data_IF_778588487785
#
_entry.id   IF_778588487785
#
_cell.length_a   1.000
_cell.length_b   1.000
_cell.length_c   1.000
_cell.angle_alpha   90.00
_cell.angle_beta   90.00
_cell.angle_gamma   90.00
#
_symmetry.space_group_name_H-M   'P 1'
#
loop_
_entity.id
_entity.type
_entity.pdbx_description
1 polymer ?
#
# COMPACT_ATOMS: atom_id res chain seq x y z
N UNK A 1 -32.47 52.30 -17.35
CA UNK A 1 -33.05 50.84 -17.21
C UNK A 1 -31.84 49.47 -18.03
N UNK A 2 -31.00 49.19 -16.51
CA UNK A 2 -29.53 48.49 -16.81
C UNK A 2 -29.74 47.07 -15.67
N UNK A 3 -30.20 46.38 -16.68
CA UNK A 3 -30.21 44.67 -16.10
C UNK A 3 -29.08 44.26 -15.34
N UNK A 4 -29.37 43.96 -13.90
CA UNK A 4 -28.52 43.36 -12.71
C UNK A 4 -28.62 42.04 -13.70
N UNK A 5 -27.06 41.59 -13.64
CA UNK A 5 -26.28 40.48 -14.20
C UNK A 5 -26.69 39.86 -12.84
N UNK A 6 -27.47 38.00 -12.74
CA UNK A 6 -27.24 37.76 -11.63
C UNK A 6 -26.24 36.64 -11.40
N UNK A 7 -25.69 37.33 -9.94
CA UNK A 7 -23.78 35.92 -9.83
C UNK A 7 -24.37 34.62 -9.43
N UNK A 8 -24.82 33.91 -10.16
CA UNK A 8 -24.70 32.16 -9.98
C UNK A 8 -23.68 32.46 -8.61
N UNK A 9 -23.78 32.23 -7.83
CA UNK A 9 -22.89 31.46 -6.83
C UNK A 9 -23.17 29.96 -6.98
N UNK A 10 -22.25 29.35 -6.93
CA UNK A 10 -21.75 28.09 -6.95
C UNK A 10 -21.53 28.01 -5.49
N UNK A 11 -21.88 26.55 -4.88
CA UNK A 11 -21.87 26.36 -3.53
C UNK A 11 -20.64 25.43 -3.16
N UNK A 12 -19.92 26.32 -2.17
CA UNK A 12 -18.95 25.57 -1.83
C UNK A 12 -19.12 24.48 -1.49
N UNK A 13 -17.86 23.36 -1.91
CA UNK A 13 -17.99 21.98 -1.20
C UNK A 13 -17.46 22.30 -0.18
N UNK A 14 -18.17 21.86 1.02
CA UNK A 14 -18.03 21.59 3.03
C UNK A 14 -17.37 20.36 3.40
N UNK A 15 -16.11 19.82 3.07
CA UNK A 15 -15.55 19.10 3.98
C UNK A 15 -16.30 18.29 5.26
N UNK A 16 -16.31 17.26 5.23
CA UNK A 16 -17.11 16.64 6.42
C UNK A 16 -15.93 15.91 7.21
N UNK A 17 -15.88 16.37 8.75
CA UNK A 17 -14.84 15.95 9.58
C UNK A 17 -15.20 14.71 10.00
N UNK A 18 -16.39 14.34 10.03
CA UNK A 18 -17.10 12.79 11.01
C UNK A 18 -18.05 12.54 10.31
N UNK A 19 -18.50 11.26 10.22
CA UNK A 19 -19.55 10.17 10.08
C UNK A 19 -20.59 10.95 9.99
N UNK A 20 -20.94 11.18 11.16
CA UNK A 20 -22.27 12.20 11.76
C UNK A 20 -22.31 13.13 11.08
N UNK A 21 -21.78 14.19 10.51
CA UNK A 21 -21.52 15.61 9.89
C UNK A 21 -21.79 15.05 8.09
N UNK A 22 -21.18 14.63 8.30
CA UNK A 22 -21.81 13.77 6.77
C UNK A 22 -23.42 13.45 6.44
N UNK A 23 -23.69 12.31 7.67
CA UNK A 23 -25.07 11.68 7.39
C UNK A 23 -26.11 13.02 7.81
N UNK A 24 -25.86 13.89 8.85
CA UNK A 24 -26.80 15.09 9.16
C UNK A 24 -27.03 15.98 8.10
N UNK A 25 -25.70 16.26 7.11
CA UNK A 25 -26.02 16.94 5.62
C UNK A 25 -26.63 16.13 4.54
N UNK A 26 -26.42 15.13 4.33
CA UNK A 26 -26.82 14.52 3.11
C UNK A 26 -28.59 14.20 3.77
N UNK A 27 -29.03 13.99 5.16
CA UNK A 27 -30.27 14.07 5.42
C UNK A 27 -31.04 15.73 5.13
N UNK A 28 -30.39 16.73 5.55
CA UNK A 28 -31.09 17.50 5.58
C UNK A 28 -30.70 18.31 4.06
N UNK A 29 -30.18 17.74 2.82
CA UNK A 29 -30.08 18.48 2.06
C UNK A 29 -31.13 17.20 0.69
N UNK A 30 -31.42 15.90 1.44
CA UNK A 30 -32.77 15.00 1.50
C UNK A 30 -34.01 15.88 1.88
N UNK A 31 -34.06 16.50 2.85
CA UNK A 31 -35.10 17.35 2.92
C UNK A 31 -35.60 18.41 2.58
N UNK A 32 -34.42 18.74 1.45
CA UNK A 32 -35.15 20.41 1.14
C UNK A 32 -35.30 19.92 -0.46
N UNK A 33 -34.55 19.09 -1.22
CA UNK A 33 -34.59 18.70 -2.28
C UNK A 33 -35.35 17.68 -2.27
N UNK A 34 -36.16 16.52 -1.80
CA UNK A 34 -37.14 15.13 -1.75
C UNK A 34 -36.22 14.42 -2.54
N UNK A 35 -34.69 14.38 -3.18
CA UNK A 35 -34.36 13.86 -4.23
C UNK A 35 -32.63 13.30 -3.31
N UNK A 36 -31.96 12.39 -3.68
CA UNK A 36 -30.42 12.43 -3.70
C UNK A 36 -30.06 11.40 -4.83
N UNK A 37 -28.94 12.23 -5.30
CA UNK A 37 -27.89 11.42 -6.35
C UNK A 37 -27.39 9.86 -5.50
N UNK A 38 -27.34 9.12 -6.06
CA UNK A 38 -26.47 7.83 -6.08
C UNK A 38 -25.15 8.13 -5.80
N UNK A 39 -24.82 8.97 -6.94
CA UNK A 39 -22.94 9.36 -6.50
C UNK A 39 -22.78 10.54 -6.36
N UNK A 40 -23.70 11.21 -5.39
CA UNK A 40 -23.60 12.29 -4.12
C UNK A 40 -23.50 11.73 -2.81
N UNK A 41 -24.16 10.49 -2.17
CA UNK A 41 -24.13 9.98 -1.31
C UNK A 41 -22.71 8.72 -1.45
N UNK A 42 -22.64 8.43 -2.33
CA UNK A 42 -21.32 7.20 -2.52
C UNK A 42 -20.07 8.18 -2.68
N UNK A 43 -19.84 9.70 -2.91
CA UNK A 43 -18.56 10.30 -3.11
C UNK A 43 -18.57 11.02 -1.46
N UNK A 44 -19.17 11.44 -0.82
CA UNK A 44 -19.14 11.52 0.63
C UNK A 44 -19.23 10.93 1.76
N UNK A 45 -19.33 9.59 1.42
CA UNK A 45 -19.33 8.62 2.00
C UNK A 45 -17.87 7.91 2.30
N UNK A 46 -17.70 7.84 0.70
CA UNK A 46 -16.42 7.22 0.42
C UNK A 46 -14.89 7.05 1.35
N UNK A 47 -15.35 8.95 1.86
CA UNK A 47 -14.07 8.87 2.95
C UNK A 47 -13.96 8.45 4.15
N UNK A 48 -14.84 7.44 4.40
CA UNK A 48 -15.15 7.29 6.05
C UNK A 48 -15.84 5.89 5.77
N UNK A 49 -14.55 4.74 7.11
CA UNK A 49 -14.61 3.54 7.09
C UNK A 49 -16.37 3.40 7.72
N UNK A 50 -17.21 3.04 7.05
CA UNK A 50 -18.70 2.66 7.86
C UNK A 50 -18.68 1.24 7.92
N UNK A 51 -18.86 1.14 8.97
CA UNK A 51 -19.26 -0.58 9.38
C UNK A 51 -20.66 -0.74 8.72
N UNK A 52 -20.87 -2.34 8.35
CA UNK A 52 -22.66 -2.77 7.65
C UNK A 52 -23.59 -2.13 8.16
N UNK A 53 -23.28 -2.30 9.80
CA UNK A 53 -24.46 -1.74 10.88
C UNK A 53 -24.36 -0.55 10.18
N UNK A 54 -23.75 0.59 10.32
CA UNK A 54 -23.86 1.98 10.02
C UNK A 54 -24.23 2.47 9.09
N UNK A 55 -24.17 1.56 7.44
CA UNK A 55 -24.38 1.79 6.45
C UNK A 55 -26.04 1.28 6.57
N UNK A 56 -26.74 0.30 7.45
CA UNK A 56 -28.21 -0.08 7.50
C UNK A 56 -28.54 0.91 7.88
N UNK A 57 -27.86 1.24 9.32
CA UNK A 57 -28.77 2.24 9.83
C UNK A 57 -29.16 3.83 9.61
N UNK A 58 -27.95 4.05 8.99
CA UNK A 58 -27.81 5.30 7.27
C UNK A 58 -29.26 5.10 6.36
N UNK A 59 -29.07 3.68 5.40
CA UNK A 59 -30.20 3.86 4.65
C UNK A 59 -32.17 3.64 4.90
N UNK A 60 -31.44 2.98 6.36
CA UNK A 60 -32.67 3.07 7.45
C UNK A 60 -33.82 4.48 7.77
N UNK A 61 -32.20 5.59 8.46
CA UNK A 61 -32.73 6.79 8.49
C UNK A 61 -33.21 7.60 7.03
N UNK A 62 -32.34 7.27 6.19
CA UNK A 62 -32.81 8.08 4.63
C UNK A 62 -34.35 7.40 4.38
N UNK A 63 -34.98 6.14 4.56
CA UNK A 63 -36.29 5.35 4.30
C UNK A 63 -37.30 6.31 5.29
N UNK A 64 -36.64 6.45 6.84
CA UNK A 64 -37.45 6.73 7.54
C UNK A 64 -38.15 8.28 7.40
N UNK A 65 -36.91 9.17 6.71
CA UNK A 65 -37.16 10.60 6.20
C UNK A 65 -38.09 10.79 4.47
N UNK A 66 -38.49 9.60 3.90
CA UNK A 66 -39.34 9.60 2.54
C UNK A 66 -37.96 9.99 1.69
N UNK A 67 -37.14 9.85 1.62
CA UNK A 67 -35.87 10.28 0.64
C UNK A 67 -35.89 9.52 -0.65
N UNK A 68 -36.08 10.14 -1.89
CA UNK A 68 -36.25 9.33 -2.83
C UNK A 68 -34.89 9.14 -3.54
N UNK A 69 -33.92 8.32 -3.24
CA UNK A 69 -32.64 7.87 -4.23
C UNK A 69 -33.04 7.73 -5.92
N UNK A 70 -32.34 8.66 -6.39
CA UNK A 70 -32.49 8.73 -7.79
C UNK A 70 -31.16 8.38 -8.53
N UNK A 71 -31.17 7.28 -9.23
CA UNK A 71 -29.89 6.87 -10.32
C UNK A 71 -29.98 8.00 -11.02
N UNK A 72 -29.34 9.41 -11.62
CA UNK A 72 -29.19 9.90 -12.86
C UNK A 72 -28.83 9.52 -13.67
N UNK A 73 -28.75 7.68 -14.40
CA UNK A 73 -29.10 7.25 -15.19
C UNK A 73 -30.17 6.70 -15.67
N UNK A 74 -31.28 6.24 -14.83
CA UNK A 74 -32.50 5.93 -14.91
C UNK A 74 -33.36 6.63 -16.31
N UNK A 75 -32.92 7.81 -16.69
CA UNK A 75 -33.49 8.30 -17.95
C UNK A 75 -33.08 8.18 -19.13
N UNK A 76 -31.74 7.24 -18.89
CA UNK A 76 -31.26 7.25 -20.24
C UNK A 76 -31.60 5.82 -20.60
N UNK A 77 -32.11 5.22 -20.07
CA UNK A 77 -32.48 3.72 -21.10
C UNK A 77 -32.92 4.04 -22.41
N UNK A 78 -32.13 4.24 -23.06
CA UNK A 78 -32.45 3.94 -24.49
C UNK A 78 -31.23 3.84 -25.26
N UNK A 79 -30.89 2.35 -25.07
CA UNK A 79 -30.55 1.58 -26.14
C UNK A 79 -29.30 1.83 -26.80
N UNK A 80 -28.12 2.24 -25.51
CA UNK A 80 -26.77 1.61 -25.26
C UNK A 80 -26.88 0.39 -25.42
N UNK A 81 -27.02 -0.87 -25.87
CA UNK A 81 -26.02 -2.15 -25.93
C UNK A 81 -24.45 -1.71 -25.33
N UNK A 82 -24.33 -2.28 -24.57
CA UNK A 82 -22.98 -1.84 -23.95
C UNK A 82 -22.50 -3.12 -24.98
N UNK A 83 -22.35 -2.26 -25.78
CA UNK A 83 -20.99 -2.91 -26.93
C UNK A 83 -20.00 -3.52 -26.61
N UNK A 84 -19.72 -5.10 -26.39
CA UNK A 84 -18.54 -5.15 -25.69
C UNK A 84 -17.69 -5.27 -27.15
N UNK A 85 -18.20 -5.36 -28.24
CA UNK A 85 -16.89 -5.01 -29.68
C UNK A 85 -16.40 -3.96 -29.74
N UNK A 86 -16.58 -2.61 -28.65
CA UNK A 86 -15.62 -1.24 -27.86
C UNK A 86 -14.76 -1.97 -26.93
N UNK A 87 -14.80 -3.03 -26.64
CA UNK A 87 -13.43 -3.22 -25.88
C UNK A 87 -12.40 -3.95 -26.66
N UNK A 88 -12.65 -3.81 -27.99
CA UNK A 88 -11.60 -4.09 -29.30
C UNK A 88 -10.28 -3.47 -28.83
N UNK A 89 -8.89 -3.98 -28.03
CA UNK A 89 -8.03 -3.98 -28.02
C UNK A 89 -7.41 -3.47 -29.01
N UNK A 90 -5.87 -2.30 -28.76
CA UNK A 90 -6.14 -1.72 -29.87
C UNK A 90 -5.19 -2.73 -31.33
N UNK A 91 -5.49 -2.67 -32.36
CA UNK A 91 -5.61 -3.49 -33.63
C UNK A 91 -3.57 -3.85 -33.49
N UNK A 92 -3.89 -5.50 -33.00
CA UNK A 92 -2.65 -6.04 -32.85
C UNK A 92 -2.96 -7.21 -31.75
N UNK A 93 -4.18 -7.53 -30.91
CA UNK A 93 -3.99 -8.46 -30.20
C UNK A 93 -4.14 -9.81 -30.57
N UNK A 94 -3.87 -10.86 -30.64
CA UNK A 94 -4.44 -12.15 -31.16
C UNK A 94 -4.69 -12.80 -29.97
N UNK A 95 -5.80 -13.59 -30.55
CA UNK A 95 -7.01 -14.85 -29.40
C UNK A 95 -6.47 -14.61 -28.40
N UNK A 96 -5.21 -14.74 -27.36
CA UNK A 96 -4.90 -15.07 -26.36
C UNK A 96 -5.05 -14.20 -25.30
N UNK A 97 -5.40 -12.86 -25.67
CA UNK A 97 -5.52 -12.01 -24.27
C UNK A 97 -6.76 -12.67 -23.07
N UNK A 98 -6.67 -13.09 -21.98
CA UNK A 98 -7.04 -13.46 -21.09
C UNK A 98 -8.09 -12.40 -20.58
N UNK A 99 -7.66 -11.13 -21.03
CA UNK A 99 -8.91 -9.95 -20.72
C UNK A 99 -10.34 -10.40 -21.73
N UNK A 100 -9.96 -10.78 -23.09
CA UNK A 100 -10.85 -10.95 -24.14
C UNK A 100 -11.76 -12.14 -23.74
N UNK A 101 -10.94 -13.18 -23.09
CA UNK A 101 -11.84 -14.46 -22.88
C UNK A 101 -12.90 -14.32 -21.66
N UNK A 102 -12.26 -13.21 -20.67
CA UNK A 102 -13.21 -13.37 -19.61
C UNK A 102 -14.36 -12.44 -20.20
N UNK A 103 -14.28 -11.22 -20.58
CA UNK A 103 -15.15 -10.27 -21.39
C UNK A 103 -16.33 -11.15 -21.91
N UNK A 104 -16.25 -12.08 -22.84
CA UNK A 104 -16.67 -12.94 -23.74
C UNK A 104 -17.31 -14.10 -22.89
N UNK A 105 -17.10 -14.81 -21.53
CA UNK A 105 -17.61 -15.44 -21.04
C UNK A 105 -18.73 -14.31 -19.99
N UNK A 106 -18.41 -13.92 -19.19
CA UNK A 106 -19.45 -12.93 -18.70
C UNK A 106 -20.56 -12.23 -19.57
N UNK A 107 -20.16 -12.33 -20.61
CA UNK A 107 -21.26 -11.85 -22.02
C UNK A 107 -22.02 -12.60 -22.11
N UNK A 108 -21.67 -13.68 -21.76
CA UNK A 108 -23.23 -15.08 -22.08
C UNK A 108 -23.96 -15.22 -20.86
N UNK A 109 -24.13 -14.61 -19.99
CA UNK A 109 -25.14 -14.65 -18.73
C UNK A 109 -26.13 -13.78 -19.27
N UNK A 110 -27.11 -13.59 -19.08
CA UNK A 110 -28.50 -13.19 -19.36
C UNK A 110 -28.30 -11.51 -17.83
N UNK A 111 -28.94 -10.51 -18.25
CA UNK A 111 -29.39 -9.45 -17.12
C UNK A 111 -30.82 -10.29 -16.54
N UNK A 112 -30.50 -9.98 -15.27
CA UNK A 112 -31.77 -10.12 -14.24
C UNK A 112 -32.77 -8.44 -14.38
N UNK A 113 -34.12 -9.70 -14.01
CA UNK A 113 -34.92 -8.31 -13.85
C UNK A 113 -35.23 -8.39 -12.07
N UNK A 114 -35.49 -7.10 -12.02
CA UNK A 114 -35.39 -6.49 -10.79
C UNK A 114 -36.78 -8.18 -9.93
N UNK A 115 -37.78 -7.89 -10.48
CA UNK A 115 -38.19 -9.21 -9.91
C UNK A 115 -37.43 -10.50 -9.70
N UNK A 116 -36.62 -11.37 -10.63
CA UNK A 116 -35.83 -12.20 -10.42
C UNK A 116 -34.56 -12.41 -9.16
N UNK A 117 -34.26 -10.49 -9.23
CA UNK A 117 -33.07 -10.31 -8.26
C UNK A 117 -34.07 -10.66 -6.95
N UNK A 118 -35.18 -10.60 -5.91
CA UNK A 118 -35.94 -10.99 -5.14
C UNK A 118 -36.03 -12.44 -5.14
N UNK A 119 -36.33 -13.08 -5.81
CA UNK A 119 -36.95 -14.19 -5.95
C UNK A 119 -35.13 -14.87 -5.67
N UNK A 120 -33.93 -14.84 -6.40
CA UNK A 120 -32.55 -15.33 -5.89
C UNK A 120 -32.45 -15.31 -4.79
N UNK A 121 -32.88 -13.78 -4.26
CA UNK A 121 -32.36 -13.12 -2.65
C UNK A 121 -33.17 -13.89 -1.45
N UNK A 122 -34.51 -14.50 -2.00
CA UNK A 122 -35.01 -15.40 -0.92
C UNK A 122 -35.01 -16.58 -1.04
N UNK A 123 -33.94 -17.17 -1.78
CA UNK A 123 -33.63 -18.66 -1.99
C UNK A 123 -32.45 -18.77 -1.63
N UNK A 124 -31.44 -17.19 -1.43
CA UNK A 124 -30.02 -16.95 -0.74
C UNK A 124 -29.89 -17.45 0.51
N UNK A 125 -31.17 -16.50 0.85
CA UNK A 125 -31.43 -16.57 2.86
C UNK A 125 -31.67 -18.39 3.01
N UNK A 126 -32.85 -18.87 2.41
CA UNK A 126 -32.87 -20.57 2.74
C UNK A 126 -31.47 -21.66 2.66
N UNK A 127 -30.38 -20.62 2.19
CA UNK A 127 -28.80 -21.32 2.37
C UNK A 127 -28.89 -22.07 0.75
N UNK A 128 -29.54 -21.45 -0.50
CA UNK A 128 -29.38 -21.97 -1.83
C UNK A 128 -27.79 -21.34 -2.32
N UNK A 129 -26.52 -22.24 -2.51
CA UNK A 129 -25.67 -21.48 -2.95
C UNK A 129 -25.85 -21.75 -4.22
N UNK A 130 -26.58 -22.31 -5.31
CA UNK A 130 -26.93 -22.29 -6.53
C UNK A 130 -27.27 -20.74 -6.87
N UNK A 131 -28.27 -20.50 -6.12
CA UNK A 131 -28.76 -19.08 -6.19
C UNK A 131 -28.03 -17.76 -6.22
N UNK A 132 -27.19 -17.97 -4.97
CA UNK A 132 -25.89 -17.31 -4.76
C UNK A 132 -24.92 -16.99 -5.91
N UNK A 133 -24.64 -18.15 -6.57
CA UNK A 133 -23.59 -18.35 -7.83
C UNK A 133 -24.57 -17.28 -9.16
N UNK A 134 -25.89 -17.80 -8.88
CA UNK A 134 -26.40 -17.37 -10.65
C UNK A 134 -26.29 -15.65 -10.04
N UNK A 135 -26.92 -15.40 -8.93
CA UNK A 135 -27.11 -13.61 -8.44
C UNK A 135 -25.72 -13.08 -8.98
N UNK A 136 -24.04 -13.90 -8.62
CA UNK A 136 -23.44 -12.94 -8.59
C UNK A 136 -22.21 -12.84 -10.41
N UNK A 137 -22.59 -14.35 -10.53
CA UNK A 137 -22.78 -14.47 -12.19
C UNK A 137 -23.46 -13.00 -13.19
N UNK A 138 -24.61 -12.56 -12.82
CA UNK A 138 -25.35 -11.95 -13.61
C UNK A 138 -24.83 -10.58 -13.29
N UNK A 139 -24.19 -10.36 -12.65
CA UNK A 139 -24.05 -9.00 -11.90
C UNK A 139 -22.23 -8.81 -12.43
N UNK A 140 -21.59 -9.67 -13.16
CA UNK A 140 -20.22 -10.06 -13.10
C UNK A 140 -19.85 -8.21 -13.81
N UNK A 141 -21.10 -8.22 -14.90
CA UNK A 141 -20.40 -6.96 -16.12
C UNK A 141 -20.59 -5.59 -15.01
N UNK A 142 -21.44 -5.26 -13.86
CA UNK A 142 -21.46 -4.28 -13.08
C UNK A 142 -19.77 -4.27 -12.51
N UNK A 143 -19.39 -5.50 -11.81
CA UNK A 143 -17.62 -5.07 -11.28
C UNK A 143 -16.68 -4.69 -12.28
N UNK A 144 -16.76 -5.06 -13.76
CA UNK A 144 -16.35 -4.96 -14.60
C UNK A 144 -16.04 -3.06 -15.04
N UNK A 145 -17.81 -2.92 -15.10
CA UNK A 145 -17.69 -1.21 -15.36
C UNK A 145 -17.34 -0.58 -14.27
N UNK A 146 -17.45 -1.02 -13.15
CA UNK A 146 -16.87 0.19 -11.86
C UNK A 146 -15.28 0.14 -11.64
N UNK A 147 -14.54 -1.49 -12.00
CA UNK A 147 -12.90 -1.32 -12.06
C UNK A 147 -12.60 -0.87 -13.10
N UNK A 148 -13.01 -0.05 -14.53
CA UNK A 148 -12.47 -0.10 -15.68
C UNK A 148 -12.00 1.94 -14.96
N UNK A 149 -12.36 2.30 -13.84
CA UNK A 149 -12.40 3.46 -13.63
C UNK A 149 -10.83 3.48 -12.63
N UNK A 150 -10.37 2.18 -12.58
CA UNK A 150 -9.65 2.00 -11.34
C UNK A 150 -7.96 1.70 -12.32
N UNK A 151 -8.21 1.49 -13.86
CA UNK A 151 -7.02 1.30 -14.34
C UNK A 151 -5.94 2.48 -14.37
N UNK A 152 -4.53 1.66 -13.86
CA UNK A 152 -3.78 2.58 -14.43
C UNK A 152 -3.73 3.37 -12.59
N UNK A 153 -3.24 2.75 -11.64
CA UNK A 153 -3.77 2.80 -10.56
C UNK A 153 -2.40 1.96 -9.99
N UNK A 154 -1.38 1.14 -10.54
CA UNK A 154 -0.36 0.36 -9.67
C UNK A 154 -0.97 -0.81 -10.24
N UNK A 155 -2.21 -0.91 -10.29
CA UNK A 155 -2.48 -2.94 -10.05
C UNK A 155 -3.61 -3.47 -11.80
N UNK A 156 -3.06 -4.36 -12.17
CA UNK A 156 -3.52 -5.44 -13.08
C UNK A 156 -5.20 -4.87 -13.33
N UNK A 157 -5.59 -5.14 -14.86
CA UNK A 157 -7.29 -4.74 -14.73
C UNK A 157 -7.55 -5.71 -14.21
N UNK A 158 -7.27 -7.25 -14.75
CA UNK A 158 -7.93 -8.27 -14.50
C UNK A 158 -7.81 -8.66 -12.80
N UNK A 159 -6.71 -7.95 -12.00
CA UNK A 159 -6.75 -8.16 -10.73
C UNK A 159 -7.95 -7.55 -9.73
N UNK A 160 -7.74 -6.60 -10.86
CA UNK A 160 -8.50 -4.91 -9.75
C UNK A 160 -10.15 -5.99 -9.98
N UNK A 161 -10.75 -6.53 -11.08
CA UNK A 161 -11.55 -7.33 -11.31
C UNK A 161 -11.98 -8.26 -10.55
N UNK A 162 -10.95 -9.18 -10.18
CA UNK A 162 -10.78 -10.00 -9.28
C UNK A 162 -11.27 -9.49 -8.05
N UNK A 163 -10.70 -8.64 -6.87
CA UNK A 163 -10.97 -8.15 -5.95
C UNK A 163 -12.19 -7.15 -5.52
N UNK A 164 -13.18 -7.15 -7.05
CA UNK A 164 -14.29 -6.18 -7.09
C UNK A 164 -15.06 -7.59 -7.53
N UNK A 165 -14.72 -8.76 -7.87
CA UNK A 165 -15.71 -9.67 -7.64
C UNK A 165 -16.25 -10.57 -6.02
N UNK A 166 -15.06 -10.37 -5.40
CA UNK A 166 -14.74 -11.02 -3.91
C UNK A 166 -15.66 -9.87 -3.40
N UNK A 167 -15.84 -8.30 -3.74
CA UNK A 167 -16.35 -7.58 -2.87
C UNK A 167 -18.20 -7.50 -3.27
N UNK A 168 -18.63 -8.39 -4.65
CA UNK A 168 -19.65 -8.67 -5.12
C UNK A 168 -20.24 -9.68 -4.54
N UNK A 169 -19.43 -11.03 -4.11
CA UNK A 169 -19.55 -11.65 -3.03
C UNK A 169 -19.83 -11.35 -2.01
N UNK A 170 -19.27 -10.53 -1.10
CA UNK A 170 -19.72 -10.16 0.06
C UNK A 170 -21.22 -9.07 -0.05
N UNK A 171 -21.33 -8.61 -1.15
CA UNK A 171 -22.71 -8.21 -1.30
C UNK A 171 -23.54 -8.67 -1.49
N UNK A 172 -23.49 -9.84 -2.78
CA UNK A 172 -24.57 -10.80 -2.30
C UNK A 172 -24.95 -11.40 -1.32
N UNK A 173 -23.91 -11.96 -0.20
CA UNK A 173 -24.67 -12.60 1.31
C UNK A 173 -24.94 -11.39 2.31
N UNK A 174 -25.03 -10.42 2.18
CA UNK A 174 -25.31 -9.08 3.20
C UNK A 174 -27.04 -8.43 2.53
N UNK A 175 -27.21 -8.67 1.25
CA UNK A 175 -27.99 -8.60 0.58
C UNK A 175 -29.51 -8.51 0.67
N UNK A 176 -30.31 -7.54 1.65
CA UNK A 176 -31.33 -7.78 1.82
C UNK A 176 -32.55 -7.28 0.68
N UNK A 177 -33.31 -7.64 0.23
CA UNK A 177 -34.53 -7.14 -0.80
C UNK A 177 -35.73 -6.24 0.30
N UNK A 178 -35.83 -6.75 1.39
CA UNK A 178 -37.26 -6.21 2.18
C UNK A 178 -36.47 -4.77 1.95
N UNK A 179 -35.67 -3.98 1.74
CA UNK A 179 -35.45 -2.63 2.20
C UNK A 179 -35.62 -1.40 0.57
N UNK A 180 -36.33 -2.66 -0.10
CA UNK A 180 -36.96 -2.68 -1.38
C UNK A 180 -35.70 -1.57 -2.12
N UNK A 181 -34.61 -1.38 -2.42
CA UNK A 181 -33.53 -1.00 -3.33
C UNK A 181 -32.91 -1.60 -4.01
N UNK A 182 -32.56 -1.41 -5.22
CA UNK A 182 -31.95 -2.29 -6.53
C UNK A 182 -30.59 -2.94 -5.83
N UNK A 183 -30.18 -4.49 -6.47
CA UNK A 183 -29.21 -4.97 -5.79
C UNK A 183 -27.78 -4.03 -6.23
N UNK A 184 -27.78 -3.65 -7.77
CA UNK A 184 -26.76 -3.01 -7.71
C UNK A 184 -26.10 -1.61 -7.05
N UNK A 185 -27.08 -0.87 -6.32
CA UNK A 185 -27.36 0.06 -5.77
C UNK A 185 -26.00 -0.36 -4.57
N UNK A 186 -26.64 -1.36 -4.16
CA UNK A 186 -25.76 -1.87 -3.06
C UNK A 186 -24.80 -2.63 -3.03
N UNK A 187 -24.23 -3.50 -4.44
CA UNK A 187 -23.62 -3.55 -4.86
C UNK A 187 -22.36 -3.18 -5.14
N UNK A 188 -22.49 -1.84 -5.69
CA UNK A 188 -21.88 -1.02 -6.32
C UNK A 188 -20.62 -0.19 -5.19
N UNK A 189 -21.40 -0.16 -3.27
CA UNK A 189 -20.50 0.16 -2.50
C UNK A 189 -19.40 -1.00 -2.10
N UNK A 190 -20.18 -2.04 -2.04
CA UNK A 190 -19.02 -3.14 -1.98
C UNK A 190 -17.66 -3.46 -2.73
N UNK A 191 -18.15 -3.60 -3.97
CA UNK A 191 -17.33 -3.76 -4.83
C UNK A 191 -16.01 -2.32 -4.85
N UNK A 192 -16.62 -0.90 -4.71
CA UNK A 192 -16.02 0.28 -4.67
C UNK A 192 -15.12 -0.11 -3.53
N UNK A 193 -15.58 -0.39 -2.36
CA UNK A 193 -14.93 -0.78 -1.00
C UNK A 193 -13.46 -1.91 -1.39
N UNK A 194 -13.96 -3.00 -2.12
CA UNK A 194 -12.91 -3.62 -1.97
C UNK A 194 -11.77 -3.77 -3.29
N UNK A 195 -11.90 -3.10 -4.25
CA UNK A 195 -11.10 -2.64 -5.42
C UNK A 195 -10.01 -1.67 -4.26
N UNK A 196 -10.81 -0.29 -3.92
CA UNK A 196 -10.01 0.60 -3.41
C UNK A 196 -8.97 0.18 -2.00
N UNK A 197 -9.31 -0.34 -1.44
CA UNK A 197 -8.62 -1.33 -0.33
C UNK A 197 -7.63 -2.64 -0.89
N UNK A 198 -7.73 -2.90 -2.15
CA UNK A 198 -7.13 -3.67 -3.00
C UNK A 198 -5.60 -3.24 -3.06
N UNK A 199 -6.19 -1.70 -3.85
CA UNK A 199 -5.10 -1.17 -4.21
C UNK A 199 -4.47 -0.41 -3.36
N UNK A 200 -4.93 0.12 -2.09
CA UNK A 200 -4.15 0.51 -0.84
C UNK A 200 -3.42 -0.82 -0.34
N UNK A 201 -3.69 -2.01 -0.19
CA UNK A 201 -2.92 -3.19 -0.08
C UNK A 201 -1.97 -3.82 -0.80
N UNK A 202 -2.09 -3.58 -2.48
CA UNK A 202 -1.25 -4.19 -2.87
C UNK A 202 -0.51 -3.39 -4.04
N UNK A 203 -0.79 -2.49 -4.61
CA UNK A 203 -0.58 -1.98 -5.88
C UNK A 203 0.72 -1.13 -5.68
N UNK A 204 0.92 -1.11 -4.68
CA UNK A 204 3.15 -0.84 -4.36
C UNK A 204 3.80 -2.00 -4.03
N UNK A 205 4.94 -2.02 -4.40
CA UNK A 205 6.25 -2.87 -3.92
C UNK A 205 6.41 -2.53 -2.50
N UNK A 206 6.45 -1.61 -1.88
CA UNK A 206 6.51 -0.89 -0.93
C UNK A 206 5.29 -1.35 -0.28
N UNK A 207 4.72 -1.97 0.81
CA UNK A 207 2.99 -1.90 1.48
C UNK A 207 3.39 -0.64 2.52
N UNK A 208 2.62 -0.23 2.12
CA UNK A 208 1.86 0.86 3.10
C UNK A 208 0.54 0.79 3.78
N UNK A 209 0.39 0.92 4.66
CA UNK A 209 -0.50 1.31 5.59
C UNK A 209 -1.55 2.06 5.18
N UNK A 210 -3.18 1.21 5.55
CA UNK A 210 -4.14 2.54 4.38
C UNK A 210 -4.27 3.57 4.77
N UNK A 211 -4.34 3.99 6.09
CA UNK A 211 -4.39 5.07 6.53
C UNK A 211 -2.97 6.05 6.09
N UNK A 212 -2.18 6.29 5.72
CA UNK A 212 -0.93 6.62 5.10
C UNK A 212 -1.57 6.91 4.03
N UNK A 213 -1.97 5.86 3.11
CA UNK A 213 -2.59 6.20 1.81
C UNK A 213 -3.62 6.89 1.11
N UNK A 214 -4.92 7.15 2.58
CA UNK A 214 -5.61 7.84 2.27
C UNK A 214 -5.15 9.30 2.66
N UNK A 215 -4.21 9.80 3.52
CA UNK A 215 -3.21 10.95 3.75
C UNK A 215 -2.72 11.60 2.67
N UNK A 216 -2.22 10.04 1.62
CA UNK A 216 -1.30 10.87 0.64
C UNK A 216 -2.50 11.65 -0.56
N UNK A 217 -3.27 10.30 -0.51
CA UNK A 217 -4.62 10.64 -0.99
C UNK A 217 -5.25 12.17 -1.12
N UNK A 218 -5.50 12.48 0.04
CA UNK A 218 -5.83 13.77 0.61
C UNK A 218 -4.88 15.03 0.31
N UNK A 219 -3.68 15.09 0.84
CA UNK A 219 -2.32 15.84 0.22
C UNK A 219 -2.35 15.92 -1.42
N UNK A 220 -2.46 15.04 -1.89
CA UNK A 220 -2.25 15.25 -3.29
C UNK A 220 -3.84 15.96 -3.96
N UNK A 221 -4.91 15.45 -3.44
CA UNK A 221 -6.13 16.49 -2.94
C UNK A 221 -6.01 18.13 -3.25
N UNK A 222 -5.28 18.31 -2.08
CA UNK A 222 -5.63 19.80 -1.48
C UNK A 222 -3.87 20.30 -1.84
N UNK A 223 -3.04 19.19 -2.25
CA UNK A 223 -1.83 19.62 -3.30
C UNK A 223 -2.45 20.72 -4.87
N UNK A 224 -3.60 19.69 -5.40
CA UNK A 224 -4.04 20.41 -6.86
C UNK A 224 -5.32 21.06 -6.37
N UNK A 225 -5.79 21.70 -5.18
CA UNK A 225 -6.38 22.57 -5.15
C UNK A 225 -5.92 23.92 -4.81
N UNK A 226 -4.67 23.94 -3.99
CA UNK A 226 -3.86 24.86 -4.05
C UNK A 226 -2.68 25.33 -5.42
N UNK A 227 -2.86 24.08 -5.81
CA UNK A 227 -1.73 24.88 -7.03
C UNK A 227 -2.66 25.40 -8.35
N UNK A 228 -4.42 25.16 -8.40
CA UNK A 228 -5.24 25.74 -9.05
C UNK A 228 -5.48 27.27 -8.34
N UNK A 229 -5.64 27.56 -7.01
CA UNK A 229 -5.78 29.10 -6.12
C UNK A 229 -4.39 29.61 -6.70
N UNK A 230 -3.21 29.02 -6.70
CA UNK A 230 -1.80 29.75 -6.43
C UNK A 230 -1.15 30.11 -7.57
N UNK A 231 -1.45 29.00 -8.91
CA UNK A 231 -1.06 28.97 -10.14
C UNK A 231 0.27 28.95 -10.02
N UNK A 232 0.78 28.41 -8.92
CA UNK A 232 2.59 27.81 -8.66
C UNK A 232 2.43 26.84 -7.59
N UNK A 233 3.60 25.83 -7.73
CA UNK A 233 3.33 24.53 -6.47
C UNK A 233 3.61 24.91 -5.03
N UNK A 234 2.69 24.43 -4.45
CA UNK A 234 2.19 25.25 -3.08
C UNK A 234 3.49 24.69 -2.09
N UNK A 235 4.47 24.90 -1.41
CA UNK A 235 5.35 24.76 -0.14
C UNK A 235 4.65 23.81 0.57
N UNK A 236 5.33 22.98 1.19
CA UNK A 236 5.17 22.09 2.70
C UNK A 236 4.37 22.29 3.56
N UNK A 237 4.78 23.84 3.80
CA UNK A 237 4.63 24.58 4.73
C UNK A 237 2.82 24.66 4.78
N UNK A 238 2.73 25.44 3.37
CA UNK A 238 1.35 25.96 2.71
C UNK A 238 -0.09 24.65 2.86
N UNK A 239 0.74 23.41 2.39
CA UNK A 239 -0.27 22.35 2.17
C UNK A 239 -0.38 21.80 3.85
N UNK A 240 0.49 21.77 4.65
CA UNK A 240 0.69 21.55 6.09
C UNK A 240 -0.08 22.70 7.06
N UNK A 241 -0.74 24.04 6.54
CA UNK A 241 -1.61 25.04 6.94
C UNK A 241 -2.85 24.24 6.99
N UNK A 242 -3.40 23.90 5.29
CA UNK A 242 -4.32 23.17 5.00
C UNK A 242 -4.57 22.06 5.35
N UNK A 243 -3.91 21.44 5.66
CA UNK A 243 -3.86 19.99 6.10
C UNK A 243 -4.11 19.45 7.68
N UNK A 244 -3.73 21.13 8.46
CA UNK A 244 -3.48 20.70 10.01
C UNK A 244 -2.48 19.74 10.35
N UNK A 245 -1.65 19.91 9.45
CA UNK A 245 0.17 19.21 10.00
C UNK A 245 0.86 19.70 9.86
N UNK A 246 1.90 19.15 10.99
CA UNK A 246 2.96 19.89 10.63
C UNK A 246 4.45 19.73 9.72
N UNK A 247 4.67 20.85 8.96
CA UNK A 247 5.65 20.65 7.66
C UNK A 247 6.70 19.92 7.51
N UNK A 248 7.09 19.11 8.62
CA UNK A 248 8.09 18.36 8.99
C UNK A 248 7.13 17.14 8.29
N UNK A 249 6.27 16.20 8.71
CA UNK A 249 5.01 15.31 8.90
C UNK A 249 4.81 15.54 7.44
N UNK A 250 4.51 16.58 6.74
CA UNK A 250 4.12 16.62 4.94
C UNK A 250 5.09 16.42 4.27
N UNK A 251 6.95 16.67 4.64
CA UNK A 251 7.99 16.38 4.02
C UNK A 251 7.96 14.88 4.03
N UNK A 252 7.86 14.39 5.12
CA UNK A 252 7.93 12.60 5.14
C UNK A 252 6.83 11.99 4.80
N UNK A 253 5.45 12.34 4.65
CA UNK A 253 4.70 12.02 3.80
C UNK A 253 4.80 12.39 2.26
N UNK A 254 5.40 12.72 1.72
CA UNK A 254 5.90 13.31 0.47
C UNK A 254 6.89 12.41 0.13
N UNK A 255 8.14 11.80 1.03
CA UNK A 255 9.06 11.26 0.72
C UNK A 255 8.61 9.89 0.88
N UNK A 256 7.32 9.28 1.34
CA UNK A 256 6.96 7.61 1.62
C UNK A 256 6.02 7.29 0.04
N UNK A 257 5.60 8.65 -0.24
CA UNK A 257 4.54 8.74 -1.60
C UNK A 257 5.45 8.70 -2.68
N UNK A 258 6.86 8.69 -3.01
CA UNK A 258 7.59 8.06 -4.15
C UNK A 258 7.86 6.62 -4.76
N UNK A 259 7.36 6.79 -6.05
CA UNK A 259 7.41 5.37 -6.85
C UNK A 259 9.17 4.69 -6.36
N UNK A 260 9.00 3.46 -6.74
CA UNK A 260 10.50 3.23 -6.30
C UNK A 260 10.99 2.99 -8.17
N UNK A 261 12.02 3.47 -8.46
CA UNK A 261 12.43 3.02 -9.79
C UNK A 261 13.40 2.23 -9.99
N UNK A 262 12.75 1.59 -11.17
CA UNK A 262 14.05 0.23 -11.45
C UNK A 262 15.41 0.61 -11.80
N UNK A 263 16.05 -0.43 -11.31
CA UNK A 263 17.60 -0.63 -11.67
C UNK A 263 18.15 -0.58 -13.25
N UNK A 264 17.24 -1.30 -14.07
CA UNK A 264 17.15 -1.53 -15.45
C UNK A 264 16.69 -0.41 -16.07
N UNK A 265 16.35 1.01 -15.30
CA UNK A 265 15.80 1.97 -15.77
C UNK A 265 17.32 2.59 -16.79
N UNK A 266 17.29 2.56 -18.31
CA UNK A 266 18.43 3.39 -18.92
C UNK A 266 18.32 4.58 -18.84
N UNK A 267 20.11 5.73 -18.69
CA UNK A 267 19.94 6.73 -18.39
C UNK A 267 21.01 7.08 -19.76
N UNK A 268 20.46 8.16 -20.15
CA UNK A 268 21.28 9.00 -21.20
C UNK A 268 20.34 8.16 -22.92
N UNK A 269 21.05 9.19 -23.56
CA UNK A 269 20.60 8.97 -25.04
C UNK A 269 21.30 7.58 -25.37
N UNK A 270 22.25 7.08 -25.13
CA UNK A 270 22.88 5.68 -25.19
C UNK A 270 22.05 4.30 -24.79
N UNK A 271 21.41 3.45 -25.44
CA UNK A 271 21.09 2.30 -24.60
C UNK A 271 21.63 1.29 -23.68
N UNK A 272 23.18 1.74 -23.62
CA UNK A 272 23.90 0.92 -23.12
C UNK A 272 24.34 1.20 -21.39
N UNK A 273 23.47 2.37 -21.00
CA UNK A 273 24.05 2.71 -19.91
C UNK A 273 23.02 2.55 -18.79
N UNK A 274 22.61 1.71 -17.64
CA UNK A 274 21.72 1.82 -16.73
C UNK A 274 21.95 2.37 -15.74
N UNK A 275 20.55 2.52 -15.20
CA UNK A 275 20.59 2.92 -13.40
C UNK A 275 21.28 2.22 -12.13
N UNK A 276 21.23 1.11 -12.44
CA UNK A 276 21.83 -0.06 -11.78
C UNK A 276 23.62 0.08 -11.77
N UNK A 277 24.25 0.40 -12.46
CA UNK A 277 25.71 0.53 -13.10
C UNK A 277 26.12 1.68 -12.37
N UNK A 278 25.40 2.65 -11.48
CA UNK A 278 25.93 3.56 -11.00
C UNK A 278 25.69 3.53 -9.81
N UNK A 279 25.38 2.50 -8.79
CA UNK A 279 24.72 1.93 -7.53
C UNK A 279 26.38 1.46 -7.08
N UNK A 280 26.80 1.66 -6.13
CA UNK A 280 28.41 1.66 -5.21
C UNK A 280 27.55 0.75 -4.14
N UNK A 281 28.38 -0.42 -4.62
CA UNK A 281 28.33 -1.53 -3.50
C UNK A 281 28.98 -1.04 -2.04
N UNK A 282 28.24 -0.30 -1.06
CA UNK A 282 29.12 -0.06 0.15
C UNK A 282 29.48 -1.41 0.91
N UNK A 283 28.51 -2.66 1.01
CA UNK A 283 29.44 -3.26 1.89
C UNK A 283 30.22 -4.44 0.95
N UNK A 284 31.02 -4.13 0.10
CA UNK A 284 31.67 -5.23 -0.14
C UNK A 284 33.02 -4.22 -0.11
N UNK A 285 33.99 -5.43 0.65
CA UNK A 285 35.26 -5.25 0.71
C UNK A 285 36.38 -4.37 -0.12
N UNK A 286 36.94 -3.66 -0.08
CA UNK A 286 37.78 -3.44 -0.63
C UNK A 286 39.09 -4.27 -0.93
N UNK A 287 39.76 -4.28 -2.18
CA UNK A 287 40.97 -4.92 -2.22
C UNK A 287 41.88 -5.29 -1.26
N UNK A 288 42.36 -3.67 -1.17
CA UNK A 288 42.94 -2.44 -0.39
C UNK A 288 42.93 -3.15 1.20
N UNK A 289 41.54 -3.12 1.29
CA UNK A 289 41.08 -3.18 3.24
C UNK A 289 41.19 -5.00 3.26
N UNK A 290 40.60 -5.73 2.45
CA UNK A 290 41.25 -6.86 2.63
C UNK A 290 42.92 -7.46 2.58
N UNK A 291 43.62 -7.34 1.72
CA UNK A 291 44.73 -7.43 1.95
C UNK A 291 45.46 -6.66 3.25
N UNK A 292 44.91 -5.66 3.32
CA UNK A 292 45.53 -4.72 5.13
C UNK A 292 44.93 -6.01 6.31
N UNK A 293 43.61 -6.62 6.03
CA UNK A 293 43.40 -7.51 7.13
C UNK A 293 44.07 -8.53 7.14
N UNK A 294 44.79 -9.47 5.89
CA UNK A 294 45.32 -10.41 5.92
C UNK A 294 47.02 -9.76 6.66
N UNK A 295 47.46 -9.06 5.69
CA UNK A 295 48.85 -8.55 6.15
C UNK A 295 48.83 -7.94 8.04
N UNK A 296 47.79 -7.83 8.56
CA UNK A 296 46.87 -7.77 9.66
C UNK A 296 47.32 -8.91 10.61
N UNK A 297 46.88 -10.21 10.30
CA UNK A 297 46.45 -11.61 10.57
C UNK A 297 47.94 -11.93 10.78
N UNK A 298 48.86 -12.18 9.82
CA UNK A 298 50.07 -12.66 9.57
C UNK A 298 51.18 -11.69 10.54
N UNK A 299 50.87 -10.73 10.52
CA UNK A 299 51.74 -10.03 11.63
C UNK A 299 50.97 -10.14 12.71
N UNK A 300 50.13 -10.31 13.46
CA UNK A 300 49.32 -10.85 14.57
C UNK A 300 49.82 -12.10 15.23
N UNK A 301 50.23 -12.87 14.06
CA UNK A 301 50.59 -14.39 14.16
C UNK A 301 51.96 -14.58 14.46
N UNK A 302 53.04 -13.69 13.84
CA UNK A 302 54.26 -13.51 13.85
C UNK A 302 54.46 -13.03 15.46
N UNK A 303 53.95 -11.69 15.66
CA UNK A 303 53.83 -11.78 17.27
C UNK A 303 53.63 -12.04 18.09
N UNK A 304 52.39 -13.36 17.75
CA UNK A 304 51.95 -14.01 18.97
C UNK A 304 52.85 -15.18 19.28
N UNK A 305 53.89 -15.70 18.38
CA UNK A 305 54.55 -16.51 18.13
C UNK A 305 56.40 -16.55 19.00
N UNK A 306 56.16 -14.92 19.12
CA UNK A 306 57.33 -14.47 20.21
C UNK A 306 56.85 -14.36 21.43
N UNK A 307 55.74 -15.18 21.97
CA UNK A 307 55.44 -15.30 22.81
C UNK A 307 55.29 -16.89 23.48
N UNK A 308 55.06 -16.90 24.68
CA UNK A 308 55.43 -18.68 24.94
C UNK A 308 53.61 -19.24 25.04
N UNK A 309 54.36 -20.68 24.38
CA UNK A 309 53.06 -21.38 23.50
C UNK A 309 51.61 -21.85 24.85
N UNK A 310 52.38 -21.58 26.18
CA UNK A 310 51.12 -21.56 26.91
C UNK A 310 49.91 -19.70 27.04
N UNK A 311 51.15 -18.81 27.18
CA UNK A 311 50.80 -17.37 27.04
C UNK A 311 49.94 -17.27 25.60
N UNK A 312 50.43 -17.73 24.27
CA UNK A 312 49.93 -17.85 22.90
C UNK A 312 48.56 -18.68 23.14
N UNK A 313 48.70 -19.84 23.63
CA UNK A 313 47.07 -20.52 23.31
C UNK A 313 46.06 -20.09 24.48
N UNK A 314 46.50 -19.32 25.61
CA UNK A 314 45.65 -18.36 26.31
C UNK A 314 44.74 -17.14 25.78
N UNK A 315 45.88 -16.69 24.94
CA UNK A 315 45.01 -15.41 24.33
C UNK A 315 44.15 -16.16 22.90
N UNK A 316 44.52 -16.88 22.04
CA UNK A 316 44.23 -17.64 20.62
C UNK A 316 42.80 -18.07 21.50
N UNK A 317 42.36 -18.60 22.27
CA UNK A 317 41.21 -19.56 23.25
C UNK A 317 40.26 -18.43 23.71
N UNK A 318 41.04 -16.85 24.27
CA UNK A 318 40.17 -15.95 25.19
C UNK A 318 39.66 -15.09 23.98
N UNK A 319 40.41 -14.68 22.66
CA UNK A 319 40.08 -14.14 21.78
C UNK A 319 39.12 -14.82 20.43
N UNK A 320 39.29 -15.95 20.79
CA UNK A 320 38.42 -16.59 19.16
C UNK A 320 39.41 -16.62 18.46
N UNK A 321 40.76 -16.64 18.43
CA UNK A 321 41.82 -15.84 17.14
C UNK A 321 41.71 -16.99 15.85
N UNK A 322 41.49 -18.15 16.44
CA UNK A 322 41.03 -19.40 15.64
C UNK A 322 40.08 -19.85 15.08
N UNK A 323 38.83 -19.80 15.96
CA UNK A 323 37.26 -20.30 16.08
C UNK A 323 35.90 -19.72 16.14
N UNK A 324 36.95 -18.11 16.14
CA UNK A 324 35.94 -17.09 15.91
C UNK A 324 34.86 -16.84 17.55
N UNK A 325 35.52 -17.71 18.61
CA UNK A 325 34.31 -17.76 19.45
C UNK A 325 35.37 -16.98 20.48
N UNK A 326 35.11 -16.05 21.47
CA UNK A 326 35.18 -15.46 22.74
C UNK A 326 35.11 -16.54 23.68
N UNK A 327 35.51 -16.82 24.48
CA UNK A 327 35.59 -17.78 25.66
C UNK A 327 36.13 -17.15 27.18
N UNK A 328 35.04 -17.49 28.18
CA UNK A 328 35.28 -16.74 29.31
C UNK A 328 36.69 -17.07 30.00
N UNK A 329 37.08 -16.25 31.40
CA UNK A 329 38.44 -16.59 31.84
C UNK A 329 38.62 -17.99 33.13
N UNK A 330 36.84 -18.54 32.82
CA UNK A 330 36.40 -19.93 33.60
C UNK A 330 36.46 -21.13 32.71
N UNK A 331 36.31 -20.64 31.75
CA UNK A 331 36.34 -21.70 30.47
C UNK A 331 37.66 -22.43 29.90
N UNK A 332 38.65 -20.69 30.10
CA UNK A 332 40.06 -21.51 29.19
C UNK A 332 40.47 -21.91 30.32
N UNK A 333 40.33 -21.76 32.21
CA UNK A 333 41.28 -22.19 32.63
C UNK A 333 40.49 -23.80 32.74
N UNK A 334 39.19 -23.98 32.39
CA UNK A 334 39.00 -25.68 32.18
C UNK A 334 39.78 -26.09 31.56
N UNK A 335 40.09 -25.61 30.25
CA UNK A 335 40.91 -26.42 29.18
C UNK A 335 42.63 -26.35 29.55
N UNK A 336 42.78 -25.41 30.73
CA UNK A 336 44.26 -24.95 30.68
C UNK A 336 44.54 -25.95 32.28
N UNK A 337 42.75 -26.75 32.83
CA UNK A 337 43.69 -27.25 34.16
C UNK A 337 44.29 -26.25 35.09
N UNK A 338 43.46 -25.26 35.56
CA UNK A 338 44.13 -23.87 35.86
C UNK A 338 43.04 -23.44 36.68
N UNK A 339 42.74 -22.60 37.76
CA UNK A 339 42.30 -21.71 37.91
C UNK A 339 42.25 -20.38 37.56
N UNK A 340 40.29 -19.93 37.20
CA UNK A 340 40.15 -18.39 36.90
C UNK A 340 41.33 -17.09 37.00
N UNK A 341 41.85 -17.33 38.39
CA UNK A 341 42.47 -15.96 38.57
C UNK A 341 43.66 -16.40 37.86
N UNK A 342 44.86 -17.40 37.94
CA UNK A 342 45.73 -18.08 37.08
C UNK A 342 45.59 -17.58 35.66
N UNK A 343 44.35 -18.03 35.08
CA UNK A 343 44.46 -17.06 33.30
C UNK A 343 44.55 -15.90 33.68
N UNK A 344 43.98 -15.04 33.98
CA UNK A 344 43.82 -13.21 34.47
C UNK A 344 45.20 -13.33 34.29
N UNK A 345 46.12 -13.58 35.48
CA UNK A 345 47.50 -13.83 35.51
C UNK A 345 48.34 -13.56 34.20
N UNK A 346 48.31 -14.93 33.56
CA UNK A 346 48.88 -15.17 32.22
C UNK A 346 48.45 -14.05 31.65
N UNK A 347 47.30 -14.04 30.96
CA UNK A 347 46.87 -12.98 29.62
C UNK A 347 47.53 -11.89 30.10
N UNK A 348 47.34 -10.77 31.42
CA UNK A 348 48.33 -9.77 32.02
C UNK A 348 49.74 -9.30 31.61
N UNK A 349 50.40 -10.90 31.83
CA UNK A 349 51.47 -11.12 31.78
C UNK A 349 52.05 -10.68 30.37
N UNK A 350 50.99 -11.77 29.49
CA UNK A 350 51.25 -11.75 28.04
C UNK A 350 50.50 -10.25 27.11
N UNK A 351 49.87 -9.59 27.77
CA UNK A 351 49.29 -8.34 26.81
C UNK A 351 50.91 -6.88 27.47
N UNK A 352 51.10 -7.26 28.78
CA UNK A 352 52.28 -6.48 29.13
C UNK A 352 53.36 -6.57 27.97
N UNK A 353 53.85 -7.89 27.59
CA UNK A 353 55.42 -8.51 26.78
C UNK A 353 54.50 -8.00 25.46
N UNK A 354 53.14 -7.65 25.16
CA UNK A 354 52.60 -7.22 23.41
C UNK A 354 53.10 -5.76 23.59
N UNK A 355 52.80 -4.69 24.46
CA UNK A 355 53.00 -3.92 25.14
C UNK A 355 54.37 -2.92 24.30
N UNK A 356 55.47 -3.60 24.89
CA UNK A 356 57.03 -3.33 24.72
C UNK A 356 57.07 -3.02 23.12
N UNK A 357 57.58 -1.66 23.28
CA UNK A 357 57.49 -1.07 21.60
C UNK A 357 58.35 -1.72 20.40
N UNK A 358 59.00 -2.36 20.91
CA UNK A 358 59.52 -3.14 19.53
C UNK A 358 58.38 -4.46 19.00
N UNK A 359 57.68 -4.76 19.70
CA UNK A 359 56.58 -5.80 19.78
C UNK A 359 55.39 -4.63 19.05
N UNK A 360 54.58 -3.69 19.49
CA UNK A 360 53.76 -2.62 19.51
C UNK A 360 53.54 -1.81 18.25
N UNK A 361 55.32 -1.44 17.92
CA UNK A 361 55.35 -0.40 17.01
C UNK A 361 54.91 -1.20 15.39
N UNK A 362 54.97 -2.59 15.61
CA UNK A 362 54.45 -3.42 14.26
C UNK A 362 53.23 -3.34 14.10
N UNK A 363 52.33 -3.32 14.84
CA UNK A 363 50.91 -3.51 15.21
C UNK A 363 50.40 -2.39 15.09
N UNK A 364 51.12 -1.44 15.29
CA UNK A 364 50.35 0.22 15.42
C UNK A 364 50.46 0.68 14.13
N UNK A 365 51.34 0.18 13.24
CA UNK A 365 50.86 1.04 11.61
C UNK A 365 49.56 0.50 10.78
N UNK A 366 48.73 -0.60 11.54
CA UNK A 366 47.62 -1.15 11.21
C UNK A 366 46.17 -0.55 12.20
N UNK A 367 46.55 0.52 13.01
CA UNK A 367 45.75 1.29 13.51
C UNK A 367 45.19 2.74 13.47
N UNK A 368 46.08 3.08 12.49
CA UNK A 368 45.85 4.27 12.11
C UNK A 368 45.04 3.90 9.90
#
# INVERSE_FOLDING_TARGET
MAKKKAITVEPKEVDFTTVEQAKAFLLEKGKKDGQLSHEEVADKLANFELDSDAMDEFFEELNENEIQMINEKDAADTDEKLDLSDMSAPPGVKINDPVRMYLKEIGRVDLLTAAEEVELAKRIEQGDDIARSRLAEANLRLVVSIAKRYVGRGMLFLDLIQEGNMGLIKAVEKFDFTKGFKFSTYATWWIRQAITRAIADQARTIRIPVHMVETINKLIRIQRQLLQDLGREPTPEEIGEEMDLPAEKVREILKIAQEPVSLETPIGEEDDSHLGDFIEDQEAQSPSDHAAYELLKEQLEDVLDTLTDREENVLRLRFGLDDGRTRTLEEVGKVFGVTRERIRQIEAKALRKLRHPSRSKKLKDFMD
#
